data_IF_890300128916
#
_entry.id   IF_890300128916
#
_cell.length_a   1.000
_cell.length_b   1.000
_cell.length_c   1.000
_cell.angle_alpha   90.00
_cell.angle_beta   90.00
_cell.angle_gamma   90.00
#
_symmetry.space_group_name_H-M   'P 1'
#
loop_
_entity.id
_entity.type
_entity.pdbx_description
1 polymer ?
#
# COMPACT_ATOMS: atom_id res chain seq x y z
N UNK A 1 -7.21 -29.62 16.65
CA UNK A 1 -7.04 -28.80 15.51
C UNK A 1 -8.62 -27.60 16.07
N UNK A 2 -8.27 -26.21 15.73
CA UNK A 2 -9.51 -25.83 16.13
C UNK A 2 -10.42 -25.31 15.06
N UNK A 3 -11.54 -25.47 15.62
CA UNK A 3 -12.69 -25.20 14.56
C UNK A 3 -13.14 -23.59 14.47
N UNK A 4 -13.11 -22.94 13.26
CA UNK A 4 -13.26 -21.69 13.38
C UNK A 4 -14.52 -21.56 12.51
N UNK A 5 -15.49 -22.58 12.22
CA UNK A 5 -16.85 -22.25 11.72
C UNK A 5 -17.41 -21.84 12.41
N UNK A 6 -17.24 -21.64 13.22
CA UNK A 6 -18.36 -19.90 14.01
C UNK A 6 -17.75 -18.93 13.82
N UNK A 7 -16.72 -18.62 13.56
CA UNK A 7 -15.96 -17.10 13.93
C UNK A 7 -16.80 -15.92 12.32
N UNK A 8 -18.06 -15.96 12.77
CA UNK A 8 -18.73 -15.27 12.09
C UNK A 8 -19.28 -13.87 12.48
N UNK A 9 -19.28 -12.80 11.50
CA UNK A 9 -19.57 -11.10 11.72
C UNK A 9 -20.86 -11.20 11.10
N UNK A 10 -21.81 -10.58 11.16
CA UNK A 10 -23.32 -9.88 10.29
C UNK A 10 -22.28 -8.77 9.82
N UNK A 11 -22.28 -7.93 8.46
CA UNK A 11 -21.61 -6.54 8.19
C UNK A 11 -23.30 -5.95 8.46
N UNK A 12 -23.45 -4.73 8.77
CA UNK A 12 -24.70 -3.83 8.74
C UNK A 12 -24.11 -2.38 8.90
N UNK A 13 -22.87 -1.87 8.46
CA UNK A 13 -22.18 -0.94 8.87
C UNK A 13 -22.74 0.17 7.60
N UNK A 14 -23.22 -0.08 6.70
CA UNK A 14 -23.13 1.11 5.20
C UNK A 14 -23.73 -0.13 4.22
N UNK A 15 -23.53 0.96 3.24
CA UNK A 15 -24.03 0.72 2.04
C UNK A 15 -23.32 1.04 0.85
N UNK A 16 -23.06 0.04 -0.36
CA UNK A 16 -22.61 1.00 -1.76
C UNK A 16 -23.77 0.74 -2.93
N UNK A 17 -24.07 2.10 -3.26
CA UNK A 17 -25.11 1.80 -4.05
C UNK A 17 -24.51 2.67 -5.36
N UNK A 18 -25.07 2.21 -6.59
CA UNK A 18 -24.58 3.16 -8.38
C UNK A 18 -24.68 4.47 -7.95
N UNK A 19 -26.17 4.74 -7.79
CA UNK A 19 -26.42 6.66 -7.35
C UNK A 19 -25.75 6.87 -6.53
N UNK A 20 -24.50 6.62 -5.61
CA UNK A 20 -23.93 7.45 -4.67
C UNK A 20 -22.59 7.47 -4.87
N UNK A 21 -22.19 6.64 -6.26
CA UNK A 21 -21.00 6.42 -6.62
C UNK A 21 -20.02 7.83 -7.64
N UNK A 22 -19.06 8.24 -7.51
CA UNK A 22 -18.74 9.45 -8.25
C UNK A 22 -18.26 8.66 -9.72
N UNK A 23 -17.96 9.71 -11.05
CA UNK A 23 -17.36 8.63 -11.98
C UNK A 23 -15.96 8.15 -11.79
N UNK A 24 -15.17 9.17 -10.65
CA UNK A 24 -13.69 8.54 -10.59
C UNK A 24 -13.64 7.68 -9.25
N UNK A 25 -12.69 6.75 -9.25
CA UNK A 25 -12.10 5.49 -7.88
C UNK A 25 -11.32 6.83 -7.19
N UNK A 26 -10.95 7.57 -7.31
CA UNK A 26 -10.06 8.17 -6.80
C UNK A 26 -10.78 8.99 -5.54
N UNK A 27 -12.05 9.59 -6.49
CA UNK A 27 -12.64 10.15 -4.94
C UNK A 27 -13.18 9.54 -4.94
N UNK A 28 -13.72 8.32 -4.69
CA UNK A 28 -14.54 7.15 -3.97
C UNK A 28 -13.57 6.94 -2.93
N UNK A 29 -12.21 6.69 -2.95
CA UNK A 29 -11.27 6.26 -2.33
C UNK A 29 -10.87 6.94 -1.27
N UNK A 30 -11.27 8.58 -2.10
CA UNK A 30 -10.49 9.39 -0.86
C UNK A 30 -11.69 9.78 0.24
N UNK A 31 -12.86 9.47 -0.19
CA UNK A 31 -14.27 9.95 0.56
C UNK A 31 -13.65 8.69 1.81
N UNK A 32 -13.53 7.94 1.14
CA UNK A 32 -13.90 6.35 2.41
C UNK A 32 -12.33 6.19 3.24
N UNK A 33 -11.60 6.86 2.36
CA UNK A 33 -10.21 7.13 3.26
C UNK A 33 -10.43 8.07 4.48
N UNK A 34 -11.13 9.50 4.53
CA UNK A 34 -11.49 10.33 5.18
C UNK A 34 -12.17 9.39 6.18
N UNK A 35 -13.50 9.34 5.69
CA UNK A 35 -14.40 8.95 6.71
C UNK A 35 -14.14 7.65 7.65
N UNK A 36 -13.01 6.70 7.01
CA UNK A 36 -12.25 5.89 8.12
C UNK A 36 -11.66 6.31 8.80
N UNK A 37 -10.75 7.56 9.10
CA UNK A 37 -10.36 8.37 9.88
C UNK A 37 -11.04 8.87 10.52
N UNK A 38 -11.99 9.63 10.18
CA UNK A 38 -12.95 10.51 11.20
C UNK A 38 -13.63 8.96 12.01
N UNK A 39 -14.20 7.84 11.87
CA UNK A 39 -14.86 7.16 12.47
C UNK A 39 -13.76 6.19 13.45
N UNK A 40 -12.69 6.31 13.11
CA UNK A 40 -11.58 5.99 13.99
C UNK A 40 -11.74 4.29 13.76
N UNK A 41 -11.02 3.46 15.03
CA UNK A 41 -10.92 1.95 14.76
C UNK A 41 -9.88 1.02 14.34
N UNK A 42 -9.16 2.01 13.62
CA UNK A 42 -8.22 1.63 12.80
C UNK A 42 -6.65 2.76 12.76
N UNK A 43 -5.93 2.19 13.36
CA UNK A 43 -4.74 2.72 13.98
C UNK A 43 -3.51 3.53 12.85
N UNK A 44 -3.84 2.55 11.80
CA UNK A 44 -3.30 3.11 10.49
C UNK A 44 -3.79 3.13 9.15
N UNK A 45 -4.72 3.73 8.92
CA UNK A 45 -5.56 4.22 8.03
C UNK A 45 -4.91 3.74 6.49
N UNK A 46 -3.77 4.22 6.51
CA UNK A 46 -2.58 4.10 5.28
C UNK A 46 -2.20 3.36 5.08
N UNK A 47 -1.86 2.28 6.18
CA UNK A 47 -1.58 0.82 6.06
C UNK A 47 -1.94 -0.18 4.44
N UNK A 48 -1.46 -0.58 4.33
CA UNK A 48 -2.10 -1.57 2.85
C UNK A 48 -1.03 -2.51 2.36
N UNK A 49 -1.76 -4.03 1.92
CA UNK A 49 -0.91 -4.69 1.44
C UNK A 49 -0.32 -4.43 0.45
N UNK A 50 0.47 -4.62 -0.64
CA UNK A 50 1.17 -4.86 -1.80
C UNK A 50 1.35 -6.18 -2.08
N UNK A 51 0.90 -6.71 -2.93
CA UNK A 51 1.18 -7.82 -3.92
C UNK A 51 1.54 -7.78 -4.85
N UNK A 52 2.78 -8.61 -4.89
CA UNK A 52 3.61 -8.82 -5.97
C UNK A 52 4.06 -10.05 -6.37
N UNK A 53 4.58 -10.20 -7.96
CA UNK A 53 4.98 -11.58 -8.41
C UNK A 53 6.43 -11.89 -8.54
N UNK A 54 7.07 -12.84 -7.13
CA UNK A 54 8.09 -12.87 -6.87
C UNK A 54 8.96 -12.90 -8.37
N UNK A 55 10.20 -13.19 -8.21
CA UNK A 55 11.29 -13.84 -9.13
C UNK A 55 10.90 -15.41 -9.68
N UNK A 56 10.84 -15.94 -8.73
CA UNK A 56 10.16 -17.82 -8.45
C UNK A 56 8.87 -17.46 -9.23
N UNK A 57 8.18 -16.72 -9.46
CA UNK A 57 6.96 -16.86 -9.90
C UNK A 57 5.33 -16.87 -9.44
N UNK A 58 6.09 -16.62 -7.43
CA UNK A 58 4.93 -16.70 -6.57
C UNK A 58 4.52 -15.33 -6.22
N UNK A 59 3.21 -15.02 -6.26
CA UNK A 59 2.70 -13.90 -5.53
C UNK A 59 2.99 -14.02 -3.86
N UNK A 60 3.64 -13.00 -3.63
CA UNK A 60 3.69 -11.98 -2.11
C UNK A 60 3.62 -11.22 -1.78
N UNK A 61 2.64 -11.21 -0.92
CA UNK A 61 2.26 -9.95 -0.16
C UNK A 61 2.95 -9.45 1.30
N UNK A 62 2.84 -8.03 1.62
CA UNK A 62 3.39 -7.58 2.84
C UNK A 62 2.46 -6.10 2.95
N UNK A 63 2.85 -5.61 4.06
CA UNK A 63 2.15 -4.53 4.65
C UNK A 63 3.21 -3.19 4.48
N UNK A 64 2.59 -2.19 3.59
CA UNK A 64 3.62 -1.06 3.62
C UNK A 64 2.56 0.00 3.72
N UNK A 65 3.16 1.31 3.73
CA UNK A 65 2.30 2.29 4.35
C UNK A 65 2.21 3.51 2.58
N UNK A 66 0.86 3.76 2.43
CA UNK A 66 0.74 4.52 1.57
C UNK A 66 1.22 5.92 2.01
N UNK A 67 1.47 6.82 1.00
CA UNK A 67 2.20 8.19 1.60
C UNK A 67 1.54 9.60 0.85
N UNK A 68 1.15 9.37 -0.37
CA UNK A 68 0.48 9.65 -0.91
C UNK A 68 -0.12 9.15 -2.34
N UNK A 69 -1.47 9.95 -2.87
CA UNK A 69 -2.41 9.94 -3.63
C UNK A 69 -3.07 11.08 -4.53
N UNK A 70 -2.92 10.55 -5.29
CA UNK A 70 -3.99 11.66 -6.48
C UNK A 70 -4.16 11.25 -7.65
N UNK A 71 -4.72 11.59 -8.25
CA UNK A 71 -5.25 11.59 -10.12
C UNK A 71 -4.42 10.81 -10.87
N UNK A 72 -3.30 10.41 -10.50
CA UNK A 72 -1.67 9.68 -11.27
C UNK A 72 -1.85 8.30 -10.69
N UNK A 73 -2.33 8.24 -9.03
CA UNK A 73 -1.97 7.03 -8.56
C UNK A 73 -1.39 6.79 -6.88
N UNK A 74 -1.20 5.94 -6.35
CA UNK A 74 -1.17 5.88 -5.33
C UNK A 74 0.77 5.76 -4.79
N UNK A 75 1.43 6.08 -4.23
CA UNK A 75 2.99 6.19 -3.61
C UNK A 75 3.18 5.52 -1.96
N UNK A 76 4.21 4.64 -2.44
CA UNK A 76 4.70 3.81 -1.20
C UNK A 76 6.00 4.37 -1.58
N UNK A 77 7.00 4.08 -0.44
CA UNK A 77 8.78 3.91 -0.03
C UNK A 77 8.99 2.98 0.26
N UNK A 78 10.46 2.27 -0.67
CA UNK A 78 11.06 1.11 -0.05
C UNK A 78 12.02 0.86 -0.65
N UNK A 79 12.97 0.13 -0.29
CA UNK A 79 14.23 -0.34 -0.66
C UNK A 79 14.47 -1.04 -2.18
N UNK A 80 14.83 -0.22 -3.08
CA UNK A 80 14.66 -1.22 -4.70
C UNK A 80 15.36 -2.82 -4.54
N UNK A 81 16.37 -2.60 -3.82
CA UNK A 81 16.95 -3.76 -3.25
C UNK A 81 16.06 -5.36 -3.17
N UNK A 82 15.01 -4.66 -1.90
CA UNK A 82 14.24 -5.86 -1.31
C UNK A 82 13.56 -6.36 -2.63
N UNK A 83 13.45 -7.82 -1.65
CA UNK A 83 12.73 -8.89 -2.55
C UNK A 83 11.20 -8.00 -3.00
N UNK A 84 10.17 -7.08 -2.88
CA UNK A 84 8.91 -6.54 -3.67
C UNK A 84 9.80 -5.45 -4.51
N UNK A 85 11.20 -5.09 -4.11
CA UNK A 85 11.47 -4.17 -5.50
C UNK A 85 12.28 -5.06 -6.28
N UNK A 86 13.19 -5.30 -6.12
CA UNK A 86 13.19 -6.62 -7.53
C UNK A 86 12.27 -7.09 -8.22
N UNK A 87 11.18 -8.12 -7.19
CA UNK A 87 10.03 -8.45 -7.86
C UNK A 87 8.90 -7.48 -8.77
N UNK A 88 9.09 -6.12 -8.70
CA UNK A 88 8.17 -4.71 -8.48
C UNK A 88 9.01 -4.40 -10.37
N UNK A 89 10.74 -4.57 -10.09
CA UNK A 89 11.27 -4.05 -10.97
C UNK A 89 11.67 -5.11 -12.36
N UNK A 90 11.30 -6.36 -12.13
CA UNK A 90 11.24 -7.47 -13.43
C UNK A 90 9.81 -7.53 -13.87
N UNK A 91 8.17 -7.82 -12.97
CA UNK A 91 7.31 -7.23 -13.31
C UNK A 91 6.33 -6.21 -12.39
N UNK A 92 5.67 -4.98 -13.19
CA UNK A 92 5.33 -3.98 -12.51
C UNK A 92 4.05 -4.26 -12.13
N UNK A 93 3.42 -5.19 -12.73
CA UNK A 93 2.02 -5.09 -12.19
C UNK A 93 1.67 -5.82 -10.73
N UNK A 94 1.11 -4.96 -10.06
CA UNK A 94 0.82 -4.87 -8.74
C UNK A 94 -0.56 -5.14 -8.29
N UNK A 95 -0.75 -5.21 -6.92
CA UNK A 95 -2.00 -5.51 -6.25
C UNK A 95 -2.01 -4.74 -5.15
N UNK A 96 -2.35 -3.62 -4.59
CA UNK A 96 -2.84 -2.86 -3.76
C UNK A 96 -4.10 -3.33 -2.80
N UNK A 97 -4.18 -3.45 -1.46
CA UNK A 97 -5.36 -3.72 -0.60
C UNK A 97 -5.38 -2.95 0.40
N UNK A 98 -6.51 -2.29 0.71
CA UNK A 98 -6.79 -1.55 2.13
C UNK A 98 -8.00 -2.81 2.60
N UNK A 99 -7.82 -2.82 3.93
CA UNK A 99 -9.00 -3.52 4.71
C UNK A 99 -9.35 -2.54 5.79
N UNK A 100 -10.27 -1.84 6.02
CA UNK A 100 -10.89 -1.02 7.18
C UNK A 100 -12.20 -1.92 7.88
N UNK A 101 -11.54 -2.73 8.74
CA UNK A 101 -12.60 -3.10 9.49
C UNK A 101 -13.77 -2.84 10.18
N UNK A 102 -13.70 -1.42 10.92
CA UNK A 102 -14.20 -0.66 11.15
C UNK A 102 -15.39 -0.25 10.78
N UNK A 103 -15.03 -0.05 9.44
CA UNK A 103 -16.17 0.16 8.65
C UNK A 103 -16.74 -0.85 7.71
N UNK A 104 -16.21 -2.34 7.52
CA UNK A 104 -16.63 -3.47 6.76
C UNK A 104 -16.47 -3.25 5.36
N UNK A 105 -15.02 -2.64 5.20
CA UNK A 105 -14.85 -2.00 3.76
C UNK A 105 -13.57 -2.68 3.09
N UNK A 106 -13.33 -2.77 1.78
CA UNK A 106 -12.52 -3.17 1.42
C UNK A 106 -11.74 -2.44 -0.16
N UNK A 107 -10.81 -2.21 -0.54
CA UNK A 107 -10.29 -1.61 -1.45
C UNK A 107 -9.27 -2.43 -2.39
N UNK A 108 -9.75 -2.90 -3.19
CA UNK A 108 -7.85 -4.03 -4.14
C UNK A 108 -7.96 -2.83 -5.49
N UNK A 109 -6.82 -2.55 -5.42
CA UNK A 109 -6.51 -1.55 -6.91
C UNK A 109 -5.27 -2.70 -7.35
N UNK A 110 -5.53 -2.96 -8.64
CA UNK A 110 -4.82 -3.22 -9.73
C UNK A 110 -4.18 -1.96 -10.25
N UNK A 111 -2.62 -2.05 -10.32
CA UNK A 111 -2.34 -1.20 -11.33
C UNK A 111 -1.06 -1.29 -11.39
N UNK A 112 -0.33 -0.11 -11.88
CA UNK A 112 1.40 -0.81 -12.66
C UNK A 112 2.23 0.26 -11.77
N UNK A 113 3.57 -0.60 -11.21
CA UNK A 113 4.35 0.37 -10.30
C UNK A 113 5.28 0.99 -11.39
N UNK A 114 5.52 1.95 -10.61
CA UNK A 114 6.99 3.05 -11.39
C UNK A 114 8.17 3.59 -10.56
N UNK A 115 9.13 3.41 -10.67
CA UNK A 115 9.83 4.76 -9.84
C UNK A 115 9.15 5.82 -9.98
N UNK A 116 9.33 6.70 -8.70
CA UNK A 116 9.08 8.36 -8.88
C UNK A 116 10.20 8.74 -9.33
N UNK A 117 10.04 10.24 -9.59
CA UNK A 117 11.45 10.79 -9.77
C UNK A 117 12.09 10.94 -8.49
N UNK A 118 13.51 10.95 -8.61
CA UNK A 118 14.26 11.54 -7.56
C UNK A 118 14.55 12.58 -6.71
N UNK A 119 13.53 13.77 -7.22
CA UNK A 119 13.32 14.67 -6.58
C UNK A 119 11.80 14.47 -5.75
N UNK A 120 10.97 13.76 -5.90
CA UNK A 120 9.75 13.41 -4.92
C UNK A 120 10.62 12.19 -4.05
N UNK A 121 11.66 11.39 -4.25
CA UNK A 121 12.28 10.55 -3.36
C UNK A 121 12.98 10.97 -1.90
N UNK A 122 13.83 12.45 -2.58
CA UNK A 122 14.71 12.63 -1.95
C UNK A 122 13.80 13.79 -1.09
N UNK A 123 12.68 14.64 -1.34
CA UNK A 123 11.77 15.13 -0.46
C UNK A 123 11.18 14.69 0.31
N UNK A 124 10.62 13.36 0.29
CA UNK A 124 9.97 12.23 0.88
C UNK A 124 10.57 11.76 2.27
N UNK A 125 12.16 11.31 1.88
CA UNK A 125 13.31 10.98 2.20
C UNK A 125 14.05 12.02 3.57
N UNK A 126 14.17 13.31 3.09
CA UNK A 126 14.10 14.11 3.84
C UNK A 126 13.40 14.91 5.14
N UNK A 127 11.79 14.23 4.79
CA UNK A 127 11.23 14.79 5.87
C UNK A 127 11.07 13.74 6.94
N UNK A 128 12.03 12.61 6.97
CA UNK A 128 11.51 11.65 7.46
C UNK A 128 12.85 11.89 9.00
N UNK A 129 12.41 11.28 10.17
CA UNK A 129 13.39 11.35 11.12
C UNK A 129 14.57 10.50 11.19
N UNK A 130 15.55 10.55 11.47
CA UNK A 130 17.15 10.77 11.27
C UNK A 130 17.01 9.05 11.21
N UNK A 131 16.70 8.71 12.92
CA UNK A 131 16.75 7.38 12.98
C UNK A 131 16.36 6.52 12.08
N UNK A 132 15.25 6.93 11.49
CA UNK A 132 14.66 6.20 10.12
C UNK A 132 15.39 6.32 8.71
N UNK A 133 15.66 7.33 8.81
CA UNK A 133 16.89 7.70 7.11
C UNK A 133 18.19 6.59 7.86
N UNK A 134 18.89 6.67 8.91
CA UNK A 134 19.84 5.49 8.97
C UNK A 134 19.28 4.24 9.20
N UNK A 135 18.10 3.32 9.44
CA UNK A 135 17.24 2.52 9.08
C UNK A 135 17.12 2.15 7.88
N UNK A 136 17.07 3.12 7.17
CA UNK A 136 16.97 2.71 5.60
C UNK A 136 18.54 2.47 4.92
N UNK A 137 19.36 3.03 5.26
CA UNK A 137 20.69 3.08 5.30
C UNK A 137 21.31 1.38 5.50
N UNK A 138 21.35 1.36 6.52
CA UNK A 138 21.97 0.48 7.32
C UNK A 138 20.76 -1.18 7.05
N UNK A 139 20.21 -1.34 6.74
CA UNK A 139 19.29 -2.37 6.25
C UNK A 139 19.37 -3.02 4.89
N UNK A 140 20.23 -4.31 4.83
CA UNK A 140 19.55 -4.77 3.68
C UNK A 140 18.47 -5.54 3.13
N UNK A 141 17.83 -4.95 3.08
CA UNK A 141 15.71 -5.39 3.11
C UNK A 141 16.13 -6.64 2.34
N UNK A 142 15.39 -7.90 2.92
CA UNK A 142 14.94 -9.07 2.86
C UNK A 142 16.18 -9.92 2.03
N UNK A 143 17.83 -9.56 2.81
CA UNK A 143 18.82 -10.32 2.95
C UNK A 143 18.55 -11.31 4.36
N UNK A 144 19.46 -12.15 3.84
CA UNK A 144 19.79 -13.10 5.36
C UNK A 144 20.61 -12.10 5.89
N UNK A 145 20.62 -12.02 7.02
CA UNK A 145 21.91 -11.67 8.34
C UNK A 145 22.18 -12.36 9.20
N UNK A 146 23.09 -12.51 9.84
CA UNK A 146 23.59 -13.50 10.99
C UNK A 146 22.00 -13.59 12.04
N UNK A 147 22.26 -12.21 12.38
CA UNK A 147 21.11 -12.15 14.03
C UNK A 147 20.95 -10.45 14.08
N UNK A 148 19.74 -10.46 14.99
CA UNK A 148 19.57 -8.66 15.45
C UNK A 148 20.79 -7.90 15.56
N UNK A 149 21.59 -8.57 16.02
CA UNK A 149 22.72 -7.60 16.74
C UNK A 149 23.18 -7.07 15.59
N UNK A 150 23.99 -7.53 14.17
CA UNK A 150 24.10 -7.31 13.52
C UNK A 150 23.47 -5.53 12.90
N UNK A 151 22.31 -5.42 12.92
CA UNK A 151 21.33 -4.75 12.63
C UNK A 151 21.99 -3.14 13.06
N UNK A 152 22.08 -3.65 15.08
CA UNK A 152 21.67 -2.79 16.02
C UNK A 152 23.64 -2.13 16.08
N UNK A 153 24.36 -3.16 15.46
CA UNK A 153 25.91 -2.73 15.64
C UNK A 153 25.94 -1.64 14.61
N UNK A 154 25.42 -1.77 13.17
CA UNK A 154 25.80 -1.25 12.24
C UNK A 154 25.02 0.25 12.40
N UNK A 155 23.65 0.59 12.72
CA UNK A 155 23.25 0.99 13.15
C UNK A 155 23.41 2.21 13.79
N UNK A 156 24.57 1.81 15.25
CA UNK A 156 25.31 2.45 16.07
C UNK A 156 26.51 3.52 15.39
N UNK A 157 27.34 2.15 14.68
CA UNK A 157 28.27 2.71 13.53
C UNK A 157 27.72 4.04 12.65
N UNK A 158 26.61 3.85 12.02
CA UNK A 158 26.06 5.12 11.30
C UNK A 158 25.67 6.11 11.91
N UNK A 159 25.56 6.58 13.34
CA UNK A 159 24.62 7.22 14.62
C UNK A 159 26.03 7.72 15.09
N UNK A 160 26.98 7.15 14.62
CA UNK A 160 28.37 7.91 15.07
C UNK A 160 29.08 8.55 13.88
N UNK A 161 28.53 8.06 12.78
CA UNK A 161 29.85 8.95 11.26
C UNK A 161 28.71 9.82 10.93
N UNK A 162 27.44 10.11 10.79
CA UNK A 162 26.55 10.85 10.78
C UNK A 162 25.84 11.98 11.70
N UNK A 163 26.54 11.86 12.91
CA UNK A 163 26.74 12.71 14.00
C UNK A 163 27.01 13.99 13.70
N UNK A 164 25.86 15.06 13.32
CA UNK A 164 26.05 16.65 12.90
C UNK A 164 26.24 16.55 11.49
N UNK A 165 26.20 15.82 10.46
CA UNK A 165 26.29 15.70 9.18
C UNK A 165 24.44 15.17 8.63
N UNK A 166 24.63 16.16 7.58
CA UNK A 166 23.57 15.59 7.00
C UNK A 166 23.11 14.05 5.99
N UNK A 167 22.08 13.46 6.23
CA UNK A 167 22.00 12.04 5.97
C UNK A 167 21.08 12.53 4.46
N UNK A 168 21.84 11.76 3.60
CA UNK A 168 21.19 11.48 2.04
C UNK A 168 20.84 10.49 1.69
N UNK A 169 19.44 10.33 0.77
CA UNK A 169 18.82 9.11 0.47
C UNK A 169 19.95 8.07 -0.48
N UNK A 170 20.03 6.71 0.18
CA UNK A 170 20.82 6.27 -0.71
C UNK A 170 20.32 5.73 -1.86
N UNK A 171 20.79 5.51 -3.16
CA UNK A 171 20.10 5.56 -4.52
C UNK A 171 19.00 4.07 -4.64
N UNK A 172 19.71 3.14 -3.61
CA UNK A 172 18.47 2.14 -3.43
C UNK A 172 17.65 2.50 -2.68
N UNK A 173 16.79 3.17 -2.25
CA UNK A 173 16.07 3.70 -1.65
C UNK A 173 14.57 4.32 -2.26
N UNK A 174 13.89 4.40 -2.50
CA UNK A 174 12.95 5.75 -3.03
C UNK A 174 11.28 4.82 -3.27
N UNK A 175 10.66 6.21 -4.00
CA UNK A 175 9.06 5.48 -4.08
C UNK A 175 8.86 4.95 -5.57
N UNK A 176 7.67 4.03 -5.10
CA UNK A 176 6.84 3.68 -6.37
C UNK A 176 5.65 4.10 -6.18
N UNK A 177 5.61 5.01 -7.38
CA UNK A 177 3.79 4.86 -8.07
C UNK A 177 3.46 4.26 -8.76
N UNK A 178 2.17 3.44 -8.46
CA UNK A 178 1.12 2.88 -8.46
C UNK A 178 0.38 3.48 -9.37
N UNK A 179 0.27 3.24 -10.71
CA UNK A 179 -1.07 3.89 -11.58
C UNK A 179 -1.93 2.73 -11.77
N UNK A 180 -3.20 3.14 -11.22
CA UNK A 180 -4.42 2.17 -11.59
C UNK A 180 -4.61 2.01 -12.59
N UNK A 181 -4.94 1.09 -13.17
CA UNK A 181 -6.10 0.27 -14.07
C UNK A 181 -7.48 -0.05 -14.08
N UNK A 182 -7.63 -1.36 -12.53
CA UNK A 182 -8.49 -1.28 -11.75
C UNK A 182 -8.88 -1.28 -10.89
N UNK A 183 -9.93 -0.71 -9.55
CA UNK A 183 -10.04 -0.26 -8.38
C UNK A 183 -11.66 -1.31 -8.24
N UNK A 184 -11.70 -1.67 -7.09
CA UNK A 184 -12.69 -2.40 -6.54
C UNK A 184 -13.06 -2.17 -5.08
N UNK A 185 -14.01 -1.70 -5.01
CA UNK A 185 -14.81 -1.61 -3.72
C UNK A 185 -15.84 -2.45 -2.98
N UNK A 186 -15.81 -2.99 -2.19
CA UNK A 186 -16.22 -3.70 -1.38
C UNK A 186 -16.84 -3.22 0.06
N UNK A 187 -18.09 -3.68 0.26
CA UNK A 187 -18.76 -3.12 1.19
C UNK A 187 -19.77 -4.24 2.03
N UNK A 188 -19.36 -4.34 2.90
CA UNK A 188 -19.95 -5.50 4.20
C UNK A 188 -21.15 -5.44 3.97
N UNK A 189 -22.33 -6.73 4.01
CA UNK A 189 -23.37 -6.53 3.96
C UNK A 189 -23.98 -7.71 4.58
N UNK A 190 -25.04 -7.67 5.04
CA UNK A 190 -25.77 -9.13 5.77
C UNK A 190 -25.80 -10.08 4.68
N UNK A 191 -26.17 -11.01 5.24
CA UNK A 191 -26.15 -12.40 4.69
C UNK A 191 -25.12 -12.88 3.55
N UNK A 192 -23.84 -11.99 3.63
CA UNK A 192 -23.09 -12.41 2.60
C UNK A 192 -23.33 -11.75 1.44
N UNK A 193 -24.38 -11.11 0.96
CA UNK A 193 -24.65 -9.97 -0.44
C UNK A 193 -24.16 -8.84 -0.33
N UNK A 194 -22.50 -8.95 -0.13
CA UNK A 194 -21.77 -7.61 -0.19
C UNK A 194 -21.75 -6.75 -1.29
N UNK A 195 -22.18 -5.26 -0.99
CA UNK A 195 -21.67 -4.71 -2.00
C UNK A 195 -20.58 -4.62 -2.86
N UNK A 196 -20.50 -4.59 -4.08
CA UNK A 196 -19.09 -4.66 -5.31
C UNK A 196 -19.34 -3.72 -6.28
N UNK A 197 -18.29 -3.05 -6.44
CA UNK A 197 -18.23 -1.67 -7.61
C UNK A 197 -16.64 -1.66 -7.88
N UNK A 198 -16.67 -2.28 -9.53
CA UNK A 198 -15.24 -2.37 -9.87
C UNK A 198 -15.49 -1.16 -10.73
N UNK A 199 -14.75 -0.14 -10.80
CA UNK A 199 -13.82 0.49 -12.08
C UNK A 199 -12.89 -0.01 -12.61
N UNK A 200 -12.87 0.45 -14.46
CA UNK A 200 -12.01 -0.10 -15.22
C UNK A 200 -11.75 0.28 -16.12
N UNK A 201 -10.52 1.40 -15.55
CA UNK A 201 -9.91 2.31 -16.64
C UNK A 201 -9.81 1.90 -18.00
N UNK A 202 -10.72 2.27 -19.08
CA UNK A 202 -10.66 2.26 -20.55
C UNK A 202 -9.50 2.88 -21.46
N UNK A 203 -9.89 2.61 -22.62
CA UNK A 203 -8.63 2.95 -24.01
C UNK A 203 -9.08 4.00 -23.91
N UNK A 204 -9.86 5.06 -23.54
CA UNK A 204 -9.95 6.42 -23.63
C UNK A 204 -9.84 7.63 -22.74
N UNK A 205 -9.10 6.41 -21.54
CA UNK A 205 -8.80 7.08 -20.23
C UNK A 205 -10.20 7.48 -19.15
N UNK A 206 -10.92 7.10 -19.57
CA UNK A 206 -12.40 7.24 -18.77
C UNK A 206 -12.25 6.02 -18.15
N UNK A 207 -12.82 5.96 -16.81
CA UNK A 207 -13.62 4.61 -15.86
C UNK A 207 -14.98 4.28 -16.14
N UNK A 208 -15.27 2.91 -16.27
CA UNK A 208 -16.62 2.50 -16.45
C UNK A 208 -16.48 1.81 -14.96
N UNK A 209 -17.49 1.95 -14.04
CA UNK A 209 -17.92 1.10 -13.01
C UNK A 209 -18.82 0.06 -13.48
N UNK A 210 -18.49 -1.17 -12.89
CA UNK A 210 -19.82 -2.51 -13.24
C UNK A 210 -20.20 -2.79 -11.57
N UNK A 211 -21.07 -3.44 -11.21
CA UNK A 211 -21.55 -4.04 -10.24
C UNK A 211 -20.91 -5.56 -10.14
N UNK A 212 -20.30 -5.96 -9.23
CA UNK A 212 -19.94 -7.35 -9.20
C UNK A 212 -21.37 -8.63 -8.44
N UNK A 213 -21.36 -9.11 -8.68
CA UNK A 213 -21.73 -10.27 -7.64
C UNK A 213 -21.26 -10.92 -6.53
N UNK A 214 -21.63 -10.75 -5.58
CA UNK A 214 -20.82 -11.26 -4.23
C UNK A 214 -20.50 -12.58 -4.15
#
# INVERSE_FOLDING_TARGET
MKDLGNYRKSYEKSELLEKNIPEDPINLFNKWFHETEDFGGVDEVNAMTVATIGLDGFPKSRVVLLKKFNEEGFIFYTNYNSEKGKAIQNNPNVCLSFFWTSLERQVIIKGIAEKTSDIISDNYFDSRPDGSKLGAIVSPQSEVIPNREYLETNLKLLEQEYLGKEILRPKHWGGFLVRPIEVEFWQGRPNRLHDRIRYKLQDDFLWKADRLSS
#
